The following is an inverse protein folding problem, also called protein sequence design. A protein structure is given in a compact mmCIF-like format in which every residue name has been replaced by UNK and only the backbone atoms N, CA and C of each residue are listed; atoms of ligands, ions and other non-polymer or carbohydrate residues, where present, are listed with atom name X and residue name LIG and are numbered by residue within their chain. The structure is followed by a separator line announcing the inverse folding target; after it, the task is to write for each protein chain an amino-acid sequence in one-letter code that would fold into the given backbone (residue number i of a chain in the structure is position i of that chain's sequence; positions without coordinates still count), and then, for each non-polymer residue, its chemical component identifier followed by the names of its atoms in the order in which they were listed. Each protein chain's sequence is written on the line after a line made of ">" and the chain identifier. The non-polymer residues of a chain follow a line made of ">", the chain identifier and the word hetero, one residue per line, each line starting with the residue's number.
data_IF_116727565952
#
_entry.id   IF_116727565952
#
_cell.length_a   1.000
_cell.length_b   1.000
_cell.length_c   1.000
_cell.angle_alpha   90.00
_cell.angle_beta   90.00
_cell.angle_gamma   90.00
#
_symmetry.space_group_name_H-M   'P 1'
#
loop_
_entity.id
_entity.type
_entity.pdbx_description
1 polymer ?
#
# COMPACT_ATOMS: atom_id res chain seq x y z
N UNK A 1 19.87 -2.84 -2.81
CA UNK A 1 18.43 -1.94 -2.92
C UNK A 1 17.45 -3.11 -2.72
N UNK A 2 16.53 -3.08 -1.82
CA UNK A 2 16.11 -4.68 -1.63
C UNK A 2 14.80 -4.47 -2.40
N UNK A 3 14.12 -5.42 -2.77
CA UNK A 3 12.39 -5.16 -3.28
C UNK A 3 11.95 -6.51 -2.58
N UNK A 4 10.61 -5.86 -2.47
CA UNK A 4 9.68 -7.02 -1.68
C UNK A 4 8.12 -7.38 -2.38
N UNK A 5 7.79 -8.23 -2.47
CA UNK A 5 6.79 -8.22 -3.34
C UNK A 5 5.87 -8.89 -2.24
N UNK A 6 4.49 -8.42 -2.25
CA UNK A 6 3.35 -8.72 -1.50
C UNK A 6 2.34 -9.56 -2.35
N UNK A 7 2.33 -10.54 -2.31
CA UNK A 7 0.90 -11.11 -2.40
C UNK A 7 -0.24 -10.94 -1.28
N UNK A 8 -1.00 -10.05 -1.51
CA UNK A 8 -2.40 -9.36 -0.69
C UNK A 8 -3.63 -10.42 -1.71
N UNK A 9 -4.72 -9.97 -0.39
CA UNK A 9 -5.41 -10.69 -0.52
C UNK A 9 -6.72 -10.29 -2.27
N UNK A 10 -7.10 -10.74 -3.05
CA UNK A 10 -7.74 -10.53 -4.24
C UNK A 10 -9.32 -10.87 -4.10
N UNK A 11 -10.07 -9.81 -4.65
CA UNK A 11 -11.56 -9.93 -4.73
C UNK A 11 -11.87 -11.02 -6.26
N UNK A 12 -13.31 -11.91 -6.40
CA UNK A 12 -13.69 -11.50 -5.46
C UNK A 12 -13.81 -12.09 -4.42
N UNK A 13 -12.73 -13.39 -3.92
CA UNK A 13 -12.84 -14.00 -2.33
C UNK A 13 -13.10 -13.30 -1.60
N UNK A 14 -11.78 -12.02 -1.25
CA UNK A 14 -11.51 -11.35 -0.22
C UNK A 14 -11.48 -9.65 -1.33
N UNK A 15 -12.81 -9.06 -0.94
CA UNK A 15 -13.15 -7.39 -1.34
C UNK A 15 -12.60 -6.33 -0.77
N UNK A 16 -12.35 -5.12 -1.37
CA UNK A 16 -11.74 -4.12 -0.57
C UNK A 16 -12.76 -4.05 1.07
N UNK A 17 -11.85 -3.73 2.17
CA UNK A 17 -10.38 -3.40 1.95
C UNK A 17 -9.34 -4.80 2.35
N UNK A 18 -9.87 -5.29 2.13
CA UNK A 18 -8.56 -6.64 2.18
C UNK A 18 -6.79 -6.73 1.71
N UNK A 19 -7.27 -6.18 0.47
CA UNK A 19 -5.72 -5.59 -0.07
C UNK A 19 -4.83 -4.77 0.68
N UNK A 20 -6.03 -3.75 1.16
CA UNK A 20 -5.41 -2.23 2.07
C UNK A 20 -5.25 -2.88 3.19
N UNK A 21 -5.60 -3.92 4.10
CA UNK A 21 -5.14 -4.79 5.31
C UNK A 21 -4.02 -5.20 5.13
N UNK A 22 -3.70 -5.90 4.22
CA UNK A 22 -2.52 -6.52 4.03
C UNK A 22 -1.17 -5.76 4.04
N UNK A 23 -2.03 -4.77 3.01
CA UNK A 23 -0.44 -3.82 2.74
C UNK A 23 0.16 -3.22 3.92
N UNK A 24 -0.77 -2.95 4.90
CA UNK A 24 -0.90 -2.24 6.20
C UNK A 24 -0.13 -2.83 7.32
N UNK A 25 -0.60 -4.37 7.10
CA UNK A 25 -0.08 -5.42 8.21
C UNK A 25 1.45 -5.30 7.57
N UNK A 26 1.89 -5.47 6.69
CA UNK A 26 2.78 -5.42 6.29
C UNK A 26 4.40 -4.37 6.58
N UNK A 27 3.67 -3.64 5.72
CA UNK A 27 3.90 -2.06 6.29
C UNK A 27 4.40 -1.73 7.65
N UNK A 28 3.33 -2.10 8.62
CA UNK A 28 3.89 -2.11 9.97
C UNK A 28 4.89 -3.01 9.95
N UNK A 29 4.84 -4.18 10.18
CA UNK A 29 5.63 -5.31 10.23
C UNK A 29 6.91 -4.77 9.71
N UNK A 30 7.45 -4.51 9.15
CA UNK A 30 9.02 -3.70 8.00
C UNK A 30 9.08 -2.39 9.39
N UNK A 31 7.58 -1.95 9.84
CA UNK A 31 8.47 -0.47 10.96
C UNK A 31 8.58 -1.40 12.51
N UNK A 32 8.06 -2.41 13.07
CA UNK A 32 8.34 -3.27 13.86
C UNK A 32 9.48 -3.89 13.46
N UNK A 33 10.09 -4.42 12.42
CA UNK A 33 11.75 -4.84 12.54
C UNK A 33 12.68 -3.82 12.18
N UNK A 34 12.24 -2.42 12.71
CA UNK A 34 13.20 -1.38 12.92
C UNK A 34 13.42 -1.00 11.62
N UNK A 35 13.24 -0.79 10.46
CA UNK A 35 12.99 -0.46 9.30
C UNK A 35 12.41 0.66 9.46
N UNK A 36 13.45 2.37 9.39
CA UNK A 36 12.67 3.65 9.36
C UNK A 36 11.67 3.54 8.72
N UNK A 37 10.53 4.28 7.99
CA UNK A 37 9.70 4.89 7.07
C UNK A 37 10.24 6.16 6.14
N UNK A 38 11.56 6.11 6.49
CA UNK A 38 12.75 7.47 5.58
C UNK A 38 13.05 6.52 4.98
N UNK A 39 13.08 4.89 4.51
CA UNK A 39 13.96 3.91 4.26
C UNK A 39 12.93 2.82 3.22
N UNK A 40 11.84 3.61 3.35
CA UNK A 40 10.49 2.76 2.49
C UNK A 40 10.16 3.43 1.64
N UNK A 41 9.66 2.56 0.45
CA UNK A 41 8.98 3.03 -1.31
C UNK A 41 8.47 2.24 -1.31
N UNK A 42 6.57 2.85 -1.64
CA UNK A 42 5.65 1.71 -2.03
C UNK A 42 5.33 1.92 -3.39
N UNK A 43 5.24 0.75 -3.94
CA UNK A 43 5.37 0.93 -5.74
C UNK A 43 3.99 -0.13 -5.97
N UNK A 44 3.36 0.49 -7.06
CA UNK A 44 2.37 -0.33 -7.67
C UNK A 44 2.23 -0.22 -8.96
N UNK A 45 1.31 -0.79 -9.74
CA UNK A 45 0.77 -0.39 -11.06
C UNK A 45 -0.58 -0.59 -11.15
N UNK A 46 -1.26 -0.18 -12.37
CA UNK A 46 -2.99 -0.43 -12.60
C UNK A 46 -3.85 -0.26 -10.70
N UNK A 47 -4.08 -1.46 -10.74
CA UNK A 47 -4.59 -1.27 -9.33
C UNK A 47 -3.69 -1.71 -8.41
N UNK A 48 -2.74 -2.13 -8.17
CA UNK A 48 -1.72 -1.64 -6.93
C UNK A 48 -1.05 -0.63 -7.33
N UNK A 49 -1.41 0.35 -8.00
CA UNK A 49 -1.04 1.74 -8.16
C UNK A 49 -1.91 2.62 -7.30
N UNK A 50 -3.52 2.53 -7.38
CA UNK A 50 -4.73 2.26 -6.84
C UNK A 50 -4.47 1.90 -4.97
N UNK A 51 -3.68 1.04 -5.16
CA UNK A 51 -4.04 0.29 -3.50
C UNK A 51 -2.62 1.11 -3.03
N UNK A 52 -1.67 1.29 -3.62
CA UNK A 52 -0.60 2.45 -2.80
C UNK A 52 -1.32 3.46 -2.51
N UNK A 53 -2.19 4.11 -2.67
CA UNK A 53 -2.67 5.37 -2.78
C UNK A 53 -3.50 5.09 -1.62
N UNK A 54 -4.61 3.88 -1.75
CA UNK A 54 -5.06 3.45 -0.63
C UNK A 54 -4.50 3.64 0.98
N UNK A 55 -3.58 2.83 0.62
CA UNK A 55 -2.37 1.99 1.59
C UNK A 55 -2.26 3.59 2.46
N UNK A 56 -1.32 4.10 1.81
CA UNK A 56 -0.89 5.97 2.29
C UNK A 56 -1.41 6.35 3.10
N UNK A 57 -3.53 6.75 2.54
CA UNK A 57 -4.59 7.12 2.99
C UNK A 57 -4.86 6.67 3.93
N UNK A 58 -4.91 5.70 4.42
CA UNK A 58 -4.90 4.68 5.53
C UNK A 58 -4.19 4.58 6.39
N UNK A 59 -2.66 4.86 5.98
CA UNK A 59 -2.15 4.89 7.23
C UNK A 59 -1.78 6.67 7.53
N UNK A 60 -2.48 7.66 7.24
CA UNK A 60 -2.34 9.19 7.35
C UNK A 60 -4.02 8.78 8.25
N UNK A 61 -5.21 8.58 7.89
CA UNK A 61 -6.02 8.57 8.99
C UNK A 61 -5.23 7.14 10.13
N UNK A 62 -4.94 6.80 10.22
CA UNK A 62 -4.08 6.32 11.36
C UNK A 62 -3.07 6.96 12.09
N UNK A 63 -2.61 8.19 12.07
CA UNK A 63 -1.47 8.62 12.27
C UNK A 63 0.10 8.32 12.05
N UNK A 64 -0.15 6.92 11.32
CA UNK A 64 1.14 6.16 11.49
C UNK A 64 1.88 6.97 10.63
N UNK A 65 3.32 6.46 10.84
CA UNK A 65 4.64 7.22 9.78
C UNK A 65 4.54 6.92 8.24
N UNK A 66 4.75 8.12 7.45
CA UNK A 66 4.39 7.78 6.12
C UNK A 66 5.70 7.17 5.52
N UNK A 67 5.82 6.57 4.64
CA UNK A 67 7.08 6.03 3.24
C UNK A 67 7.81 7.47 3.02
N UNK A 68 8.88 7.57 2.66
CA UNK A 68 9.83 8.53 2.00
C UNK A 68 9.32 8.72 0.97
N UNK A 69 8.48 7.64 -0.13
CA UNK A 69 8.13 8.22 -1.62
C UNK A 69 7.10 6.94 -2.06
N UNK A 70 5.87 7.11 -2.37
CA UNK A 70 5.08 6.26 -3.64
C UNK A 70 5.47 6.67 -4.82
N UNK A 71 5.62 5.12 -5.13
CA UNK A 71 5.74 5.55 -7.01
C UNK A 71 4.72 4.53 -7.61
N UNK A 72 3.44 5.21 -8.43
CA UNK A 72 2.31 4.91 -9.00
C UNK A 72 2.23 4.67 -10.86
N UNK A 73 2.01 3.77 -10.68
CA UNK A 73 2.63 3.89 -12.65
C UNK A 73 0.64 3.47 -13.19
N UNK A 74 0.42 4.28 -13.96
CA UNK A 74 -0.87 4.38 -14.50
C UNK A 74 -2.01 4.16 -13.61
N UNK A 75 -2.02 4.75 -12.21
CA UNK A 75 -3.31 4.49 -11.13
C UNK A 75 -4.41 4.08 -11.62
N UNK A 76 -5.22 2.91 -11.08
CA UNK A 76 -6.47 3.14 -10.59
C UNK A 76 -6.82 4.10 -9.82
N UNK A 77 -7.40 4.98 -9.84
CA UNK A 77 -8.00 6.04 -9.06
C UNK A 77 -9.11 6.51 -8.74
N UNK A 78 -9.86 6.06 -9.55
CA UNK A 78 -11.68 6.01 -9.20
C UNK A 78 -12.05 4.76 -9.87
N UNK A 79 -13.06 4.44 -8.78
CA UNK A 79 -13.98 3.17 -9.27
C UNK A 79 -15.41 4.19 -9.77
N UNK A 80 -15.73 4.42 -9.96
CA UNK A 80 -17.18 5.19 -11.19
C UNK A 80 -17.11 4.81 -11.89
N UNK A 81 -15.68 4.86 -12.84
CA UNK A 81 -15.80 4.85 -14.09
C UNK A 81 -16.65 6.19 -15.06
N UNK A 82 -16.73 7.43 -14.33
CA UNK A 82 -17.62 8.51 -14.62
C UNK A 82 -16.77 9.35 -15.36
#
# INVERSE_FOLDING_TARGET
>A
MSLLHLEYRLAPEHPLPAAVDDTLAFYRALLRDGISSSRLIIMGDSAGGGLTLLTVQALLARHLPIPRAIITMSPWTDFSSS
#
